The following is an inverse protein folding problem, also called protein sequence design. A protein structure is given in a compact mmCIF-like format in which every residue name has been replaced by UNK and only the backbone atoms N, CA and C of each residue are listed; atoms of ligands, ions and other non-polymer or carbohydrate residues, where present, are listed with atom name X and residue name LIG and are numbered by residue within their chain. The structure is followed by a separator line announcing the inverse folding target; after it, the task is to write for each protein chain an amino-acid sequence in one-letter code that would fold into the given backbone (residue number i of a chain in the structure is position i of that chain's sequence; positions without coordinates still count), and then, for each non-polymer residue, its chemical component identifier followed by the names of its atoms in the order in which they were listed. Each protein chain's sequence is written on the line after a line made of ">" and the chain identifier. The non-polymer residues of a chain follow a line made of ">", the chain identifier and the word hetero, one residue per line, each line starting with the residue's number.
data_IF_065376094855
#
_entry.id   IF_065376094855
#
_cell.length_a   1.000
_cell.length_b   1.000
_cell.length_c   1.000
_cell.angle_alpha   90.00
_cell.angle_beta   90.00
_cell.angle_gamma   90.00
#
_symmetry.space_group_name_H-M   'P 1'
#
loop_
_entity.id
_entity.type
_entity.pdbx_description
1 polymer ?
#
# COMPACT_ATOMS: atom_id res chain seq x y z
N UNK A 1 -19.80 21.22 31.75
CA UNK A 1 -18.94 19.52 31.09
C UNK A 1 -18.93 19.14 29.52
N UNK A 2 -17.47 19.84 29.47
CA UNK A 2 -17.27 20.03 28.04
C UNK A 2 -16.16 18.67 28.16
N UNK A 3 -15.77 18.27 28.96
CA UNK A 3 -13.99 17.45 28.74
C UNK A 3 -14.88 15.86 27.75
N UNK A 4 -15.92 15.20 28.39
CA UNK A 4 -16.12 13.64 27.87
C UNK A 4 -16.27 13.63 26.66
N UNK A 5 -16.59 14.81 25.74
CA UNK A 5 -17.19 14.77 24.33
C UNK A 5 -15.48 14.76 23.55
N UNK A 6 -14.63 15.53 24.32
CA UNK A 6 -13.40 15.45 23.49
C UNK A 6 -13.14 13.87 24.10
N UNK A 7 -13.31 13.45 24.83
CA UNK A 7 -12.07 12.24 24.94
C UNK A 7 -12.88 11.06 24.48
N UNK A 8 -14.19 11.00 23.95
CA UNK A 8 -14.97 10.19 23.16
C UNK A 8 -14.58 10.52 21.65
N UNK A 9 -14.17 11.76 21.52
CA UNK A 9 -14.19 11.76 19.89
C UNK A 9 -12.95 11.79 19.73
N UNK A 10 -11.87 11.65 20.52
CA UNK A 10 -9.78 11.41 20.37
C UNK A 10 -10.37 9.88 20.36
N UNK A 11 -11.12 8.54 21.22
CA UNK A 11 -11.08 7.30 21.31
C UNK A 11 -11.83 7.01 19.84
N UNK A 12 -12.53 7.85 19.18
CA UNK A 12 -13.53 7.54 17.97
C UNK A 12 -12.34 8.04 16.67
N UNK A 13 -11.48 8.63 16.68
CA UNK A 13 -10.42 8.76 15.62
C UNK A 13 -9.49 7.74 16.03
N UNK A 14 -8.91 7.61 16.78
CA UNK A 14 -7.98 6.29 17.15
C UNK A 14 -8.63 4.93 16.38
N UNK A 15 -10.00 4.50 16.48
CA UNK A 15 -10.61 3.42 16.16
C UNK A 15 -10.50 3.59 14.92
N UNK A 16 -11.17 4.46 14.21
CA UNK A 16 -11.22 4.59 12.80
C UNK A 16 -9.87 4.81 12.30
N UNK A 17 -8.80 4.51 12.80
CA UNK A 17 -7.23 5.00 12.09
C UNK A 17 -6.87 3.94 11.93
N UNK A 18 -7.29 2.86 13.22
CA UNK A 18 -7.29 1.21 13.59
C UNK A 18 -7.88 0.62 12.59
N UNK A 19 -9.43 0.74 12.42
CA UNK A 19 -9.90 -0.04 11.28
C UNK A 19 -9.26 0.31 9.59
N UNK A 20 -9.13 1.67 9.36
CA UNK A 20 -8.73 1.79 8.26
C UNK A 20 -7.52 1.24 7.55
N UNK A 21 -6.75 1.46 8.52
CA UNK A 21 -5.38 0.19 8.31
C UNK A 21 -5.22 -1.05 8.43
N UNK A 22 -6.50 -1.59 8.76
CA UNK A 22 -6.89 -3.36 8.89
C UNK A 22 -7.28 -3.28 7.72
N UNK A 23 -8.77 -2.75 7.32
CA UNK A 23 -8.95 -2.55 6.21
C UNK A 23 -8.03 -2.56 4.86
N UNK A 24 -7.18 -1.33 4.88
CA UNK A 24 -6.26 -1.26 3.99
C UNK A 24 -5.21 -2.80 3.95
N UNK A 25 -4.60 -3.30 4.95
CA UNK A 25 -4.20 -4.28 5.02
C UNK A 25 -4.68 -5.87 3.96
N UNK A 26 -6.48 -5.81 4.45
CA UNK A 26 -6.91 -6.82 4.50
C UNK A 26 -7.33 -6.76 2.68
N UNK A 27 -7.34 -5.00 2.10
CA UNK A 27 -7.72 -4.81 0.68
C UNK A 27 -6.49 -5.50 -0.26
N UNK A 28 -5.27 -5.23 0.24
CA UNK A 28 -3.62 -5.20 -0.16
C UNK A 28 -3.59 -7.01 -0.15
N UNK A 29 -4.20 -7.73 1.07
CA UNK A 29 -4.04 -9.78 0.89
C UNK A 29 -4.75 -9.84 -0.03
N UNK A 30 -6.07 -9.36 -0.38
CA UNK A 30 -7.11 -9.72 -1.32
C UNK A 30 -7.02 -9.37 -2.74
N UNK A 31 -6.21 -8.24 -2.64
CA UNK A 31 -5.90 -7.72 -4.44
C UNK A 31 -7.42 -6.43 -4.42
N UNK A 32 -7.67 -6.29 -3.68
CA UNK A 32 -9.11 -5.66 -3.92
C UNK A 32 -8.95 -4.22 -4.17
N UNK A 33 -8.45 -3.75 -5.32
CA UNK A 33 -8.94 -2.30 -5.24
C UNK A 33 -9.88 -1.29 -5.02
N UNK A 34 -11.07 -2.07 -5.00
CA UNK A 34 -12.22 -0.79 -4.35
C UNK A 34 -12.19 -0.70 -2.79
N UNK A 35 -12.07 -1.79 -2.30
CA UNK A 35 -11.66 -1.28 -0.54
C UNK A 35 -10.50 -0.75 -0.81
N UNK A 36 -9.51 -1.06 -1.55
CA UNK A 36 -7.93 -0.26 -0.95
C UNK A 36 -8.65 1.25 -0.85
N UNK A 37 -9.11 1.73 -2.32
CA UNK A 37 -9.29 3.05 -2.24
C UNK A 37 -10.25 3.65 -1.39
N UNK A 38 -11.33 2.87 -0.99
CA UNK A 38 -12.36 2.67 0.48
C UNK A 38 -11.66 3.40 1.42
N UNK A 39 -10.04 2.32 2.02
CA UNK A 39 -9.33 2.55 2.57
C UNK A 39 -8.40 3.69 3.01
N UNK A 40 -7.74 3.76 1.54
CA UNK A 40 -7.16 5.26 1.52
C UNK A 40 -7.90 6.58 1.60
N UNK A 41 -8.76 6.74 1.41
CA UNK A 41 -9.83 8.20 1.21
C UNK A 41 -10.32 7.47 2.45
N UNK A 42 -10.43 6.78 4.01
CA UNK A 42 -11.07 7.06 5.12
C UNK A 42 -9.64 7.29 5.76
N UNK A 43 -8.60 6.62 5.68
CA UNK A 43 -7.35 7.10 6.25
C UNK A 43 -6.82 8.38 5.92
N UNK A 44 -6.69 9.17 5.04
CA UNK A 44 -6.91 10.47 4.41
C UNK A 44 -7.86 11.14 5.25
N UNK A 45 -8.98 11.12 5.25
CA UNK A 45 -10.29 11.75 6.27
C UNK A 45 -9.54 12.03 8.01
N UNK A 46 -9.45 10.73 8.05
CA UNK A 46 -9.13 10.39 9.94
C UNK A 46 -7.81 11.49 10.24
N UNK A 47 -6.56 10.84 8.91
CA UNK A 47 -5.79 11.92 9.11
C UNK A 47 -5.94 13.43 9.42
N UNK A 48 -6.93 13.57 8.35
CA UNK A 48 -7.32 15.27 8.65
C UNK A 48 -7.93 15.84 10.05
N UNK A 49 -9.40 14.82 9.98
CA UNK A 49 -9.32 15.11 11.58
C UNK A 49 -9.06 15.04 12.64
N UNK A 50 -7.61 14.25 12.85
CA UNK A 50 -6.67 14.13 13.66
C UNK A 50 -5.55 15.46 13.67
N UNK A 51 -5.28 16.03 12.74
CA UNK A 51 -4.59 16.93 12.49
C UNK A 51 -5.25 18.05 12.86
N UNK A 52 -6.39 18.08 12.34
CA UNK A 52 -7.09 18.88 13.20
C UNK A 52 -8.52 19.32 14.58
N UNK A 53 -7.80 17.72 15.20
CA UNK A 53 -8.05 17.87 16.96
C UNK A 53 -7.47 19.13 17.61
N UNK A 54 -7.71 19.52 18.67
CA UNK A 54 -6.60 20.46 19.56
C UNK A 54 -5.23 20.03 20.00
N UNK A 55 -4.21 20.15 19.92
CA UNK A 55 -2.94 19.73 20.05
C UNK A 55 -2.55 18.69 19.16
N UNK A 56 -3.60 18.44 18.04
CA UNK A 56 -3.37 17.11 17.04
C UNK A 56 -3.27 15.48 17.77
N UNK A 57 -2.21 14.97 17.44
CA UNK A 57 -1.49 14.00 17.82
C UNK A 57 -1.30 14.13 19.19
N UNK A 58 -0.64 14.90 19.66
CA UNK A 58 -0.20 15.28 21.22
C UNK A 58 -1.43 15.48 21.93
N UNK A 59 -1.89 16.23 21.48
CA UNK A 59 -3.44 16.61 22.03
C UNK A 59 -4.01 15.33 22.35
N UNK A 60 -4.38 14.46 21.06
CA UNK A 60 -5.42 13.13 21.39
C UNK A 60 -4.54 12.06 22.48
N UNK A 61 -3.26 11.76 22.04
CA UNK A 61 -2.32 11.25 23.60
C UNK A 61 -2.36 11.80 24.73
N UNK A 62 -2.65 13.02 24.99
CA UNK A 62 -2.67 13.64 26.56
C UNK A 62 -4.30 13.27 26.99
N UNK A 63 -5.59 13.55 26.14
CA UNK A 63 -6.86 13.37 26.56
C UNK A 63 -6.47 11.72 26.73
N UNK A 64 -6.27 11.11 25.83
CA UNK A 64 -5.94 9.13 25.97
C UNK A 64 -5.69 9.19 27.14
N UNK A 65 -4.21 10.30 27.31
CA UNK A 65 -3.92 9.39 28.95
C UNK A 65 -4.59 9.95 30.59
N UNK A 66 -5.86 10.54 30.41
CA UNK A 66 -6.58 11.03 31.14
C UNK A 66 -7.70 9.92 31.37
N UNK A 67 -8.08 9.44 30.99
CA UNK A 67 -8.75 8.02 30.75
C UNK A 67 -8.05 7.13 32.08
N UNK A 68 -9.40 6.39 32.63
CA UNK A 68 -8.99 5.60 33.75
C UNK A 68 -8.08 4.50 32.87
N UNK A 69 -6.63 3.90 33.86
CA UNK A 69 -5.76 2.94 33.37
C UNK A 69 -6.29 1.82 32.59
N UNK A 70 -7.39 0.65 33.22
CA UNK A 70 -7.83 0.07 31.97
C UNK A 70 -8.36 0.71 30.23
N UNK A 71 -9.06 1.57 30.44
CA UNK A 71 -9.43 2.31 28.64
C UNK A 71 -8.11 2.75 28.67
N UNK A 72 -7.05 2.97 28.78
CA UNK A 72 -6.28 3.96 28.22
C UNK A 72 -4.99 2.54 27.62
N UNK A 73 -4.56 1.29 28.39
CA UNK A 73 -4.21 0.27 28.06
C UNK A 73 -4.67 -0.64 27.01
N UNK A 74 -6.09 -0.65 27.03
CA UNK A 74 -7.10 -0.79 25.69
C UNK A 74 -6.78 -0.29 24.57
N UNK A 75 -6.51 1.33 24.68
CA UNK A 75 -6.38 2.17 23.29
C UNK A 75 -4.86 1.75 23.02
N UNK A 76 -3.84 1.67 23.88
CA UNK A 76 -2.62 1.52 23.26
C UNK A 76 -2.87 0.12 22.75
N UNK A 77 -3.46 -0.92 23.17
CA UNK A 77 -3.54 -2.36 22.70
C UNK A 77 -3.74 -1.97 21.00
N UNK A 78 -5.24 -1.48 20.82
CA UNK A 78 -5.80 -0.92 19.21
C UNK A 78 -4.53 -0.63 18.39
N UNK A 79 -3.83 0.81 19.49
CA UNK A 79 -2.76 1.13 18.18
C UNK A 79 -2.17 0.55 17.78
N UNK A 80 -1.35 -0.39 19.09
CA UNK A 80 -0.45 -1.07 18.77
C UNK A 80 -0.65 -2.42 17.56
N UNK A 81 -2.49 -2.74 17.69
CA UNK A 81 -2.52 -3.53 16.32
C UNK A 81 -2.30 -2.76 14.97
N UNK A 82 -3.17 -1.30 14.91
CA UNK A 82 -2.97 -1.16 13.92
C UNK A 82 -1.54 -0.82 13.16
N UNK A 83 -0.76 -0.09 14.19
CA UNK A 83 0.78 0.07 13.54
C UNK A 83 1.45 -1.38 12.86
N UNK A 84 1.13 -2.88 13.74
CA UNK A 84 1.66 -3.96 13.21
C UNK A 84 0.55 -3.95 11.78
N UNK A 85 -0.34 -3.64 11.64
CA UNK A 85 -1.07 -3.96 10.12
C UNK A 85 -0.59 -2.55 8.97
N UNK A 86 -0.45 -1.59 9.39
CA UNK A 86 0.18 -0.50 8.59
C UNK A 86 1.75 -0.98 7.79
N UNK A 87 2.57 -1.63 8.98
CA UNK A 87 3.63 -2.19 8.83
C UNK A 87 3.62 -3.49 7.75
N UNK A 88 2.48 -4.42 7.75
CA UNK A 88 2.46 -5.54 6.65
C UNK A 88 1.87 -4.49 5.73
N UNK A 89 0.36 -3.97 5.80
CA UNK A 89 0.53 -3.10 4.63
C UNK A 89 1.87 -2.32 3.45
N UNK A 90 2.63 -1.85 4.25
CA UNK A 90 4.10 -1.32 3.37
C UNK A 90 4.91 -2.15 2.94
N UNK A 91 4.79 -3.78 3.30
CA UNK A 91 5.49 -4.36 3.46
C UNK A 91 4.88 -5.44 2.12
N UNK A 92 3.61 -5.85 2.01
CA UNK A 92 2.97 -5.66 0.84
C UNK A 92 2.93 -5.23 -0.42
N UNK A 93 3.21 -3.35 -0.47
CA UNK A 93 3.10 -2.87 -0.95
C UNK A 93 5.04 -2.70 -1.76
N UNK A 94 5.43 -2.97 -0.87
CA UNK A 94 6.69 -2.61 -1.67
C UNK A 94 7.14 -3.82 -2.47
N UNK A 95 6.80 -5.44 -1.92
CA UNK A 95 6.57 -6.82 -2.54
C UNK A 95 6.10 -6.65 -3.76
N UNK A 96 4.63 -5.50 -3.92
CA UNK A 96 3.99 -5.47 -5.25
C UNK A 96 4.78 -4.69 -6.41
N UNK A 97 5.55 -3.81 -5.89
CA UNK A 97 6.58 -2.84 -6.69
C UNK A 97 7.83 -3.46 -7.55
N UNK A 98 8.08 -4.43 -6.19
CA UNK A 98 9.61 -5.25 -7.00
C UNK A 98 8.71 -6.32 -7.98
N UNK A 99 7.84 -6.64 -7.44
CA UNK A 99 7.24 -7.68 -8.55
C UNK A 99 6.93 -6.81 -9.76
N UNK A 100 6.24 -5.56 -9.97
CA UNK A 100 5.94 -4.83 -10.79
C UNK A 100 7.12 -4.47 -12.13
N UNK A 101 8.07 -4.24 -11.04
CA UNK A 101 9.69 -3.80 -11.85
C UNK A 101 10.33 -4.66 -12.52
N UNK A 102 10.09 -6.34 -11.62
CA UNK A 102 10.44 -7.56 -11.96
C UNK A 102 9.95 -7.98 -13.57
N UNK A 103 8.58 -7.85 -13.90
CA UNK A 103 7.93 -8.10 -14.81
C UNK A 103 7.83 -7.34 -15.72
N UNK A 104 8.38 -5.79 -15.57
CA UNK A 104 8.75 -4.78 -16.43
C UNK A 104 10.23 -5.06 -16.93
N UNK A 105 11.37 -5.25 -16.58
CA UNK A 105 12.27 -5.97 -16.75
C UNK A 105 12.41 -7.59 -17.59
N UNK A 106 11.41 -8.19 -17.17
CA UNK A 106 11.36 -9.93 -18.15
C UNK A 106 10.87 -9.33 -19.68
N UNK A 107 9.55 -7.92 -19.56
CA UNK A 107 9.15 -7.72 -20.91
C UNK A 107 10.39 -7.06 -21.89
N UNK A 108 11.12 -6.34 -21.41
CA UNK A 108 11.97 -5.85 -21.85
C UNK A 108 13.00 -6.63 -22.36
N UNK A 109 13.67 -7.65 -21.71
CA UNK A 109 14.49 -8.53 -21.65
C UNK A 109 13.91 -9.55 -23.20
N UNK A 110 12.65 -10.19 -22.91
CA UNK A 110 11.74 -10.76 -23.83
C UNK A 110 11.58 -9.67 -25.24
N UNK A 111 11.55 -8.71 -25.36
CA UNK A 111 11.21 -7.78 -26.70
C UNK A 111 12.65 -7.67 -27.08
N UNK A 112 14.07 -7.55 -26.62
CA UNK A 112 15.66 -7.73 -27.17
C UNK A 112 15.46 -9.25 -27.98
N UNK A 113 15.28 -10.25 -27.33
CA UNK A 113 15.14 -11.58 -27.82
C UNK A 113 14.54 -11.85 -28.91
N UNK A 114 12.91 -11.37 -29.11
CA UNK A 114 12.57 -11.60 -30.08
C UNK A 114 13.14 -10.78 -31.59
N UNK A 115 13.58 -9.25 -31.15
CA UNK A 115 14.77 -8.61 -32.29
C UNK A 115 15.86 -9.32 -32.65
N UNK A 116 16.45 -9.67 -32.44
CA UNK A 116 17.64 -10.88 -32.34
C UNK A 116 17.04 -12.17 -32.99
N UNK A 117 16.23 -13.21 -32.81
CA UNK A 117 15.55 -14.06 -33.40
C UNK A 117 15.28 -13.79 -34.90
N UNK A 118 14.01 -12.38 -34.85
CA UNK A 118 13.88 -11.98 -36.27
C UNK A 118 14.82 -11.73 -37.53
N UNK A 119 15.68 -10.80 -36.97
CA UNK A 119 17.66 -11.01 -37.88
C UNK A 119 17.73 -11.61 -38.42
N UNK A 120 18.04 -12.94 -37.17
CA UNK A 120 19.01 -14.01 -37.60
C UNK A 120 18.18 -14.99 -38.93
N UNK A 121 16.13 -14.69 -38.77
CA UNK A 121 16.02 -15.44 -39.48
C UNK A 121 15.91 -14.84 -40.61
N UNK A 122 16.20 -14.49 -40.93
CA UNK A 122 16.01 -12.86 -42.90
C UNK A 122 17.54 -13.35 -43.23
N UNK A 123 18.53 -14.13 -42.49
CA UNK A 123 19.56 -13.81 -42.87
C UNK A 123 19.55 -15.17 -44.41
N UNK A 124 18.97 -16.59 -44.27
CA UNK A 124 19.07 -17.44 -44.89
C UNK A 124 18.73 -17.58 -46.17
N UNK A 125 18.16 -16.52 -46.50
CA UNK A 125 17.49 -16.92 -48.21
C UNK A 125 18.15 -15.57 -49.30
N UNK A 126 19.47 -15.85 -49.10
CA UNK A 126 20.54 -15.30 -50.63
C UNK A 126 20.01 -16.19 -51.12
N UNK A 127 19.77 -15.71 -52.75
CA UNK A 127 19.92 -16.41 -53.60
C UNK A 127 21.16 -17.07 -54.32
N UNK A 128 21.35 -18.77 -54.37
CA UNK A 128 22.07 -19.06 -54.49
C UNK A 128 22.29 -19.21 -56.26
N UNK A 129 23.02 -18.16 -56.97
CA UNK A 129 23.41 -17.95 -58.35
C UNK A 129 24.12 -19.10 -58.77
N UNK A 130 23.42 -20.25 -59.14
CA UNK A 130 23.77 -21.06 -60.22
C UNK A 130 23.74 -20.72 -61.67
N UNK A 131 25.21 -20.14 -62.05
CA UNK A 131 25.74 -19.78 -63.17
C UNK A 131 26.47 -20.93 -63.77
N UNK A 132 26.25 -21.84 -64.68
CA UNK A 132 26.85 -22.38 -65.46
C UNK A 132 28.50 -22.30 -65.95
N UNK A 133 29.26 -23.18 -66.22
CA UNK A 133 30.53 -23.29 -67.13
C UNK A 133 30.20 -22.71 -68.50
N UNK A 134 30.78 -22.31 -68.71
CA UNK A 134 31.63 -22.27 -70.47
C UNK A 134 32.92 -22.49 -70.45
#
# INVERSE_FOLDING_TARGET
>A
MPDDTAKEYAVELVRHLVDAMALQKAALLKSDWSSLQSAVNTLTDVLTRINAFPGGLNGIAETISEYEKTNSDQIRSLLKQGDKDRQASNTLIKMNLARFNAIGSFIAASQDRTTYQATLSVADDAPQHVSRRV
#
